data_IF_737979222110
#
_entry.id   IF_737979222110
#
_cell.length_a   1.000
_cell.length_b   1.000
_cell.length_c   1.000
_cell.angle_alpha   90.00
_cell.angle_beta   90.00
_cell.angle_gamma   90.00
#
_symmetry.space_group_name_H-M   'P 1'
#
loop_
_entity.id
_entity.type
_entity.pdbx_description
1 polymer ?
#
# COMPACT_ATOMS: atom_id res chain seq x y z
N UNK A 1 -41.91 -13.09 77.51
CA UNK A 1 -41.62 -13.99 78.48
C UNK A 1 -40.55 -14.41 78.59
N UNK A 2 -39.24 -13.42 79.06
CA UNK A 2 -37.90 -14.30 79.73
C UNK A 2 -36.90 -14.95 78.41
N UNK A 3 -35.69 -14.12 78.30
CA UNK A 3 -34.76 -14.63 79.05
C UNK A 3 -33.70 -15.79 78.84
N UNK A 4 -32.58 -16.36 79.21
CA UNK A 4 -31.30 -14.84 78.91
C UNK A 4 -30.06 -16.71 78.69
N UNK A 5 -29.12 -16.15 78.28
CA UNK A 5 -27.70 -17.05 78.42
C UNK A 5 -27.74 -18.70 77.89
N UNK A 6 -26.49 -18.44 77.46
CA UNK A 6 -25.11 -17.83 77.44
C UNK A 6 -23.82 -18.93 76.85
N UNK A 7 -22.74 -18.40 76.04
CA UNK A 7 -21.52 -18.71 75.84
C UNK A 7 -20.79 -20.05 76.25
N UNK A 8 -19.51 -20.55 75.86
CA UNK A 8 -19.05 -20.91 74.60
C UNK A 8 -18.57 -22.20 74.77
N UNK A 9 -18.33 -22.71 73.45
CA UNK A 9 -17.20 -23.34 73.39
C UNK A 9 -15.98 -23.90 72.08
N UNK A 10 -14.92 -23.23 72.31
CA UNK A 10 -14.12 -23.15 71.69
C UNK A 10 -13.52 -24.54 70.76
N UNK A 11 -13.35 -25.07 69.66
CA UNK A 11 -12.63 -25.74 69.04
C UNK A 11 -12.03 -25.19 67.71
N UNK A 12 -10.73 -24.87 67.32
CA UNK A 12 -9.98 -24.98 66.27
C UNK A 12 -9.56 -26.40 65.69
N UNK A 13 -10.70 -25.91 64.12
CA UNK A 13 -10.55 -26.77 62.88
C UNK A 13 -9.95 -25.98 61.69
N UNK A 14 -8.57 -26.28 61.49
CA UNK A 14 -7.63 -26.17 60.21
C UNK A 14 -8.29 -25.88 58.96
N UNK A 15 -7.81 -24.19 58.85
CA UNK A 15 -7.72 -24.26 57.07
C UNK A 15 -7.56 -24.95 55.93
N UNK A 16 -8.06 -25.63 55.63
CA UNK A 16 -8.11 -26.54 54.54
C UNK A 16 -8.28 -25.75 53.36
N UNK A 17 -7.42 -24.98 52.54
CA UNK A 17 -7.98 -24.36 51.46
C UNK A 17 -8.09 -25.41 50.09
N UNK A 18 -9.73 -25.80 50.33
CA UNK A 18 -9.94 -26.42 49.15
C UNK A 18 -9.57 -25.10 47.82
N UNK A 19 -8.54 -26.07 47.13
CA UNK A 19 -8.24 -25.41 45.98
C UNK A 19 -9.58 -25.97 45.20
N UNK A 20 -10.23 -25.23 44.28
CA UNK A 20 -11.28 -25.68 43.60
C UNK A 20 -10.85 -26.05 42.33
N UNK A 21 -10.83 -27.07 42.32
CA UNK A 21 -10.06 -27.57 40.66
C UNK A 21 -10.93 -27.17 39.49
N UNK A 22 -10.57 -26.14 39.07
CA UNK A 22 -10.82 -25.00 37.56
C UNK A 22 -11.25 -26.44 36.43
N UNK A 23 -12.07 -27.11 36.11
CA UNK A 23 -12.72 -27.89 35.38
C UNK A 23 -12.52 -27.19 34.14
N UNK A 24 -11.26 -26.92 33.13
CA UNK A 24 -11.68 -26.26 31.99
C UNK A 24 -13.19 -26.09 30.91
N UNK A 25 -13.62 -25.26 30.76
CA UNK A 25 -15.39 -25.20 30.29
C UNK A 25 -15.17 -26.29 29.00
N UNK A 26 -16.56 -27.26 29.25
CA UNK A 26 -16.68 -28.19 28.13
C UNK A 26 -16.43 -27.31 26.82
N UNK A 27 -15.83 -28.08 25.88
CA UNK A 27 -15.78 -27.52 24.27
C UNK A 27 -17.07 -27.17 23.67
N UNK A 28 -18.07 -27.12 24.03
CA UNK A 28 -18.84 -26.62 23.29
C UNK A 28 -19.82 -25.54 24.18
N UNK A 29 -19.41 -24.79 24.89
CA UNK A 29 -19.77 -23.96 25.71
C UNK A 29 -19.59 -22.59 24.39
N UNK A 30 -18.24 -22.86 23.98
CA UNK A 30 -17.75 -21.54 23.27
C UNK A 30 -18.12 -21.29 22.26
N UNK A 31 -18.53 -22.72 21.17
CA UNK A 31 -19.05 -22.86 20.16
C UNK A 31 -20.33 -22.37 20.42
N UNK A 32 -20.99 -22.55 21.53
CA UNK A 32 -22.68 -22.15 21.64
C UNK A 32 -22.44 -20.27 21.73
N UNK A 33 -21.89 -19.83 22.66
CA UNK A 33 -21.56 -18.22 22.41
C UNK A 33 -20.91 -17.77 21.23
N UNK A 34 -20.13 -18.42 20.59
CA UNK A 34 -19.98 -17.76 19.55
C UNK A 34 -21.22 -17.75 18.44
N UNK A 35 -22.06 -18.92 18.35
CA UNK A 35 -22.98 -18.68 17.64
C UNK A 35 -24.32 -17.84 18.11
N UNK A 36 -24.41 -17.30 19.43
CA UNK A 36 -25.58 -16.83 20.32
C UNK A 36 -25.00 -15.37 20.02
N UNK A 37 -23.26 -14.78 19.76
CA UNK A 37 -22.92 -13.50 19.32
C UNK A 37 -23.13 -13.27 18.20
N UNK A 38 -23.05 -14.42 17.15
CA UNK A 38 -23.48 -14.42 15.88
C UNK A 38 -24.83 -14.01 15.57
N UNK A 39 -25.84 -14.93 16.17
CA UNK A 39 -27.06 -14.39 16.29
C UNK A 39 -27.68 -12.72 16.43
N UNK A 40 -26.96 -12.70 17.85
CA UNK A 40 -27.23 -11.07 18.17
C UNK A 40 -26.31 -10.24 16.80
N UNK A 41 -24.95 -10.22 16.36
CA UNK A 41 -24.75 -9.38 15.66
C UNK A 41 -25.41 -8.98 14.60
N UNK A 42 -26.15 -10.26 14.00
CA UNK A 42 -27.06 -10.54 12.77
C UNK A 42 -28.48 -9.30 12.81
N UNK A 43 -29.10 -9.75 14.03
CA UNK A 43 -30.49 -8.87 14.56
C UNK A 43 -30.16 -7.44 14.93
N UNK A 44 -28.89 -7.15 15.26
CA UNK A 44 -28.59 -6.15 15.47
C UNK A 44 -28.33 -5.24 13.95
N UNK A 45 -27.96 -5.66 13.05
CA UNK A 45 -27.62 -5.12 11.60
C UNK A 45 -29.00 -5.35 10.89
N UNK A 46 -30.25 -6.75 10.98
CA UNK A 46 -30.82 -6.60 10.69
C UNK A 46 -31.51 -5.19 11.02
N UNK A 47 -31.66 -4.65 12.11
CA UNK A 47 -32.54 -3.20 12.78
C UNK A 47 -32.60 -2.54 12.91
N UNK A 48 -30.97 -2.17 12.83
CA UNK A 48 -30.12 -1.10 11.63
C UNK A 48 -30.51 -0.71 10.36
N UNK A 49 -30.93 -1.66 9.47
CA UNK A 49 -31.49 -1.84 8.04
C UNK A 49 -32.72 -1.47 8.07
N UNK A 50 -33.33 -1.81 9.14
CA UNK A 50 -34.89 -1.14 9.07
C UNK A 50 -35.10 0.02 9.65
N UNK A 51 -34.25 0.53 10.59
CA UNK A 51 -34.71 1.92 11.07
C UNK A 51 -34.44 2.39 9.95
N UNK A 52 -33.26 2.32 9.14
CA UNK A 52 -32.75 3.07 8.35
C UNK A 52 -33.64 3.12 6.91
N UNK A 53 -34.21 2.36 6.66
CA UNK A 53 -34.99 2.24 5.64
C UNK A 53 -36.78 2.67 6.07
N UNK A 54 -36.85 3.11 7.26
CA UNK A 54 -37.94 3.71 7.76
C UNK A 54 -38.14 5.13 8.20
N UNK A 55 -36.57 5.43 8.06
CA UNK A 55 -35.93 7.05 8.05
C UNK A 55 -35.66 7.28 10.03
N UNK A 56 -35.10 6.20 10.43
CA UNK A 56 -35.45 6.35 11.97
C UNK A 56 -33.84 6.51 12.47
N UNK A 57 -33.16 7.87 11.81
CA UNK A 57 -31.56 7.56 11.82
C UNK A 57 -31.07 7.59 12.63
N UNK A 58 -31.29 7.75 14.05
CA UNK A 58 -30.76 8.14 15.41
C UNK A 58 -30.84 6.58 16.07
N UNK A 59 -31.98 5.96 15.54
CA UNK A 59 -32.64 4.28 16.04
C UNK A 59 -31.56 3.26 15.36
N UNK A 60 -31.22 3.78 14.26
CA UNK A 60 -30.14 2.93 12.94
C UNK A 60 -28.54 3.14 13.45
N UNK A 61 -28.25 4.06 13.58
CA UNK A 61 -27.31 4.55 14.45
C UNK A 61 -26.59 3.82 15.18
N UNK A 62 -27.65 3.65 16.68
CA UNK A 62 -27.73 2.53 17.86
C UNK A 62 -27.20 1.69 17.64
N UNK A 63 -28.22 0.81 16.78
CA UNK A 63 -28.13 -0.49 16.12
C UNK A 63 -26.86 -0.78 15.56
N UNK A 64 -26.49 -0.13 14.40
CA UNK A 64 -25.34 -0.52 13.85
C UNK A 64 -24.16 -0.01 14.43
N UNK A 65 -24.18 0.80 15.81
CA UNK A 65 -23.04 1.08 16.85
C UNK A 65 -22.67 -0.24 17.65
N UNK A 66 -23.92 -1.12 17.84
CA UNK A 66 -23.87 -1.77 18.89
C UNK A 66 -23.77 -3.03 18.02
N UNK A 67 -23.80 -3.48 16.65
CA UNK A 67 -23.11 -4.53 15.79
C UNK A 67 -21.82 -4.37 15.98
N UNK A 68 -20.69 -2.82 15.42
CA UNK A 68 -19.68 -2.30 14.98
C UNK A 68 -19.12 -2.93 16.38
N UNK A 69 -19.09 -2.62 17.95
CA UNK A 69 -18.78 -2.82 18.97
C UNK A 69 -18.65 -4.53 19.06
N UNK A 70 -19.26 -5.16 18.97
CA UNK A 70 -19.61 -6.61 18.34
C UNK A 70 -18.81 -7.34 17.56
N UNK A 71 -18.68 -6.70 16.62
CA UNK A 71 -17.39 -7.13 15.51
C UNK A 71 -17.21 -5.85 14.62
N UNK A 72 -15.63 -5.47 14.43
CA UNK A 72 -15.09 -4.39 13.59
C UNK A 72 -15.70 -5.11 11.80
N UNK A 73 -16.83 -5.01 11.58
CA UNK A 73 -16.86 -5.09 10.58
C UNK A 73 -17.09 -4.28 9.46
N UNK A 74 -16.43 -3.96 8.24
CA UNK A 74 -16.10 -3.19 7.35
C UNK A 74 -17.61 -2.34 7.01
N UNK A 75 -18.06 -3.34 6.33
CA UNK A 75 -19.99 -3.16 5.85
C UNK A 75 -20.79 -2.17 6.83
N UNK A 76 -20.39 -2.96 8.10
CA UNK A 76 -21.52 -2.26 8.72
C UNK A 76 -21.05 -0.75 9.96
N UNK A 77 -19.32 -0.80 9.77
CA UNK A 77 -18.85 0.34 9.59
C UNK A 77 -19.11 1.67 8.69
N UNK A 78 -18.85 1.11 7.38
CA UNK A 78 -19.52 1.82 6.16
C UNK A 78 -21.21 2.30 6.39
N UNK A 79 -22.43 1.80 6.73
CA UNK A 79 -23.47 2.20 7.26
C UNK A 79 -23.16 2.84 8.21
N UNK A 80 -22.52 2.84 9.27
CA UNK A 80 -22.41 3.61 10.38
C UNK A 80 -22.22 5.15 10.49
N UNK A 81 -20.91 4.89 9.65
CA UNK A 81 -20.25 6.05 8.99
C UNK A 81 -21.37 6.99 7.89
N UNK A 82 -21.85 6.42 7.02
CA UNK A 82 -22.94 7.40 6.37
C UNK A 82 -23.78 8.12 7.02
N UNK A 83 -24.56 7.45 7.86
CA UNK A 83 -25.29 7.77 8.76
C UNK A 83 -24.76 8.97 10.11
N UNK A 84 -23.80 9.04 10.33
CA UNK A 84 -23.29 9.52 11.03
C UNK A 84 -22.96 11.13 10.39
N UNK A 85 -22.76 11.07 9.20
CA UNK A 85 -22.43 12.36 8.72
C UNK A 85 -23.86 12.95 8.00
N UNK A 86 -24.84 12.33 8.15
CA UNK A 86 -25.86 12.60 7.84
C UNK A 86 -26.83 13.40 9.04
N UNK A 87 -26.01 12.78 10.42
CA UNK A 87 -26.00 13.87 11.26
C UNK A 87 -25.47 14.18 11.93
N UNK A 88 -24.50 14.89 11.40
CA UNK A 88 -23.36 16.25 11.47
C UNK A 88 -22.39 15.46 12.58
N UNK A 89 -21.84 14.15 12.50
CA UNK A 89 -20.68 13.50 13.06
C UNK A 89 -19.74 13.27 12.00
N UNK A 90 -19.17 14.28 11.41
CA UNK A 90 -18.22 13.70 10.40
C UNK A 90 -16.70 13.26 11.02
N UNK A 91 -16.14 13.85 12.30
CA UNK A 91 -14.86 13.05 12.98
C UNK A 91 -15.11 12.05 12.71
N UNK A 92 -16.38 11.33 13.42
CA UNK A 92 -16.34 9.80 13.87
C UNK A 92 -17.18 8.94 12.49
N UNK A 93 -17.23 9.38 11.53
CA UNK A 93 -17.53 8.81 10.15
C UNK A 93 -16.57 8.74 9.58
N UNK A 94 -15.20 9.09 9.11
CA UNK A 94 -13.90 9.17 8.16
C UNK A 94 -13.18 8.24 8.35
N UNK A 95 -13.25 7.73 10.02
CA UNK A 95 -12.53 6.68 9.88
C UNK A 95 -13.22 5.23 9.72
N UNK A 96 -14.65 5.50 10.24
CA UNK A 96 -15.58 4.11 9.49
C UNK A 96 -15.27 4.35 7.93
N UNK A 97 -15.38 5.19 7.35
CA UNK A 97 -16.24 5.00 6.07
C UNK A 97 -14.96 4.86 5.13
N UNK A 98 -13.31 5.37 5.75
CA UNK A 98 -11.77 4.71 5.10
C UNK A 98 -11.91 3.24 4.99
N UNK A 99 -11.96 2.51 6.09
CA UNK A 99 -12.27 1.29 6.68
C UNK A 99 -13.08 0.23 5.50
N UNK A 100 -14.26 1.02 5.61
CA UNK A 100 -15.08 0.62 4.30
C UNK A 100 -15.28 0.62 3.42
N UNK A 101 -14.54 1.66 2.60
CA UNK A 101 -13.97 1.78 0.82
C UNK A 101 -12.59 0.77 0.94
N UNK A 102 -11.99 0.63 2.26
CA UNK A 102 -10.59 -0.16 1.63
C UNK A 102 -11.05 -1.25 1.62
N UNK A 103 -11.57 -2.13 2.68
CA UNK A 103 -11.83 -3.20 3.46
C UNK A 103 -12.94 -4.41 2.51
N UNK A 104 -14.28 -3.45 2.68
CA UNK A 104 -15.43 -3.76 2.48
C UNK A 104 -15.90 -3.98 0.89
N UNK A 105 -15.51 -5.40 0.82
CA UNK A 105 -16.03 -6.22 -0.49
C UNK A 105 -17.70 -6.87 -0.21
N UNK A 106 -17.81 -7.13 -1.33
CA UNK A 106 -19.53 -7.54 -1.27
C UNK A 106 -20.34 -6.63 -1.41
N UNK A 107 -20.52 -5.25 -1.61
CA UNK A 107 -21.45 -4.30 -1.58
C UNK A 107 -21.80 -3.96 -2.73
N UNK A 108 -23.06 -3.73 -3.03
CA UNK A 108 -23.46 -2.78 -4.43
C UNK A 108 -22.59 -1.63 -4.71
N UNK A 109 -22.52 -1.66 -6.25
CA UNK A 109 -22.23 -0.32 -6.48
C UNK A 109 -22.75 1.21 -6.11
N UNK A 110 -23.78 1.14 -6.05
CA UNK A 110 -24.71 2.29 -5.58
C UNK A 110 -24.63 2.33 -3.52
N UNK A 111 -24.48 1.88 -3.18
CA UNK A 111 -23.96 1.70 -1.75
C UNK A 111 -22.57 1.95 -1.41
N UNK A 112 -21.52 1.43 -2.41
CA UNK A 112 -20.11 1.82 -2.75
C UNK A 112 -20.43 3.22 -2.79
N UNK A 113 -20.99 3.77 -3.79
CA UNK A 113 -20.77 4.72 -4.17
C UNK A 113 -21.29 6.06 -3.26
N UNK A 114 -22.22 5.57 -2.13
CA UNK A 114 -23.19 6.42 -1.40
C UNK A 114 -21.87 6.80 -0.23
N UNK A 115 -21.13 5.64 0.20
CA UNK A 115 -20.44 5.83 0.88
C UNK A 115 -18.56 6.63 0.62
N UNK A 116 -18.67 6.53 -0.76
CA UNK A 116 -17.70 7.56 -1.31
C UNK A 116 -18.11 8.95 -1.23
N UNK A 117 -19.00 9.49 -1.48
CA UNK A 117 -19.82 10.83 -1.47
C UNK A 117 -19.89 10.94 0.26
N UNK A 118 -20.61 10.07 1.24
CA UNK A 118 -20.21 10.71 2.56
C UNK A 118 -18.83 11.02 2.83
N UNK A 119 -17.99 10.31 2.36
CA UNK A 119 -16.73 10.44 3.18
C UNK A 119 -15.94 11.67 2.75
N UNK A 120 -16.17 11.57 1.02
CA UNK A 120 -15.61 13.57 0.65
C UNK A 120 -16.12 14.18 1.41
N UNK A 121 -17.88 14.48 1.75
CA UNK A 121 -18.41 15.41 2.82
C UNK A 121 -17.25 15.46 4.24
N UNK A 122 -17.27 14.27 4.61
CA UNK A 122 -16.65 14.08 6.04
C UNK A 122 -15.32 14.46 6.10
N UNK A 123 -14.48 14.33 4.58
CA UNK A 123 -12.98 14.53 4.96
C UNK A 123 -13.16 16.20 4.67
N UNK A 124 -14.52 16.92 3.86
CA UNK A 124 -14.34 18.32 4.14
C UNK A 124 -14.42 18.77 5.36
N UNK A 125 -14.77 18.67 6.85
CA UNK A 125 -15.26 18.98 7.36
C UNK A 125 -13.82 18.41 8.69
N UNK A 126 -12.92 17.90 8.25
CA UNK A 126 -11.93 17.13 9.23
C UNK A 126 -10.69 17.10 8.46
N UNK A 127 -9.85 17.33 9.80
CA UNK A 127 -8.15 17.20 8.91
C UNK A 127 -7.52 15.83 8.81
N UNK A 128 -7.19 15.51 7.59
CA UNK A 128 -6.11 14.21 7.65
C UNK A 128 -5.08 14.31 8.08
N UNK A 129 -4.46 13.49 9.24
CA UNK A 129 -3.02 13.53 9.31
C UNK A 129 -2.45 11.95 9.12
N UNK A 130 -1.65 11.95 8.37
CA UNK A 130 -0.60 10.76 7.97
C UNK A 130 0.32 10.29 9.15
N UNK A 131 0.65 9.96 9.98
CA UNK A 131 1.86 10.01 11.03
C UNK A 131 1.93 8.62 10.91
N UNK A 132 3.78 9.03 10.83
CA UNK A 132 5.01 8.16 10.32
C UNK A 132 5.91 8.03 11.85
N UNK A 133 6.05 7.06 12.64
CA UNK A 133 7.01 6.50 13.88
C UNK A 133 8.14 6.20 13.37
N UNK A 134 9.03 6.33 13.87
CA UNK A 134 10.93 5.82 13.32
C UNK A 134 10.78 4.32 14.01
N UNK A 135 10.20 4.56 15.25
CA UNK A 135 10.51 2.67 16.13
C UNK A 135 9.07 2.41 15.86
N UNK A 136 8.52 0.98 15.68
CA UNK A 136 7.53 0.25 15.82
C UNK A 136 7.17 0.30 17.07
N UNK A 137 6.18 -0.21 17.80
CA UNK A 137 5.55 -0.80 19.30
C UNK A 137 5.72 0.86 19.91
N UNK A 138 6.19 1.81 19.11
CA UNK A 138 5.60 2.84 19.77
C UNK A 138 3.95 3.52 20.06
N UNK A 139 4.16 3.91 21.39
CA UNK A 139 2.39 4.23 21.59
C UNK A 139 2.29 5.64 21.56
N UNK A 140 1.25 5.82 20.80
CA UNK A 140 0.98 7.31 19.92
C UNK A 140 -0.34 7.66 20.42
N UNK A 141 -0.13 9.28 20.77
CA UNK A 141 -1.46 9.85 21.74
C UNK A 141 -1.48 10.69 21.18
N UNK A 142 -3.10 11.05 20.49
CA UNK A 142 -3.62 12.77 20.22
C UNK A 142 -4.34 13.20 21.67
N UNK A 143 -3.70 14.54 21.81
CA UNK A 143 -4.39 15.36 23.18
C UNK A 143 -4.53 13.83 24.26
N UNK A 144 -3.81 13.19 24.36
CA UNK A 144 -3.77 12.38 25.39
C UNK A 144 -4.41 11.02 25.36
N UNK A 145 -5.34 11.08 23.93
CA UNK A 145 -5.78 9.55 23.58
C UNK A 145 -5.50 8.85 22.72
N UNK A 146 -5.35 7.73 22.97
CA UNK A 146 -4.75 6.61 22.52
C UNK A 146 -5.26 6.04 21.32
N UNK A 147 -3.75 6.50 20.31
CA UNK A 147 -4.36 6.32 18.79
C UNK A 147 -3.96 5.29 18.05
N UNK A 148 -2.66 4.96 18.45
CA UNK A 148 -2.18 3.84 17.61
C UNK A 148 -1.82 2.80 19.04
N UNK A 149 -2.63 1.72 18.94
CA UNK A 149 -2.96 0.28 20.05
C UNK A 149 -2.26 -0.86 19.62
N UNK A 150 -1.72 -1.15 18.28
CA UNK A 150 -1.04 -1.99 17.33
C UNK A 150 0.38 -2.06 17.07
N UNK A 151 0.90 -0.31 17.44
CA UNK A 151 2.58 -0.26 17.22
C UNK A 151 2.57 0.02 15.74
N UNK A 152 1.73 0.25 15.00
CA UNK A 152 1.99 0.55 13.58
C UNK A 152 3.13 1.61 13.82
N UNK A 153 3.92 1.19 12.51
CA UNK A 153 5.19 2.62 12.27
C UNK A 153 4.48 3.96 11.02
N UNK A 154 3.17 3.71 10.70
CA UNK A 154 2.16 4.14 9.82
C UNK A 154 1.15 3.83 9.97
N UNK A 155 0.40 5.34 9.80
CA UNK A 155 -1.22 5.13 10.19
C UNK A 155 -1.48 6.58 10.17
N UNK A 156 -2.67 6.53 9.43
CA UNK A 156 -4.07 7.33 9.17
C UNK A 156 -4.60 7.80 10.18
N UNK A 157 -5.17 9.29 10.63
CA UNK A 157 -6.09 9.57 11.31
C UNK A 157 -6.55 11.14 10.97
N UNK A 158 -7.93 10.90 11.60
CA UNK A 158 -8.87 12.17 11.24
C UNK A 158 -9.35 12.86 12.32
N UNK A 159 -9.17 14.31 12.35
CA UNK A 159 -8.64 14.87 13.22
C UNK A 159 -9.88 16.28 13.58
N UNK A 160 -10.60 16.69 14.18
CA UNK A 160 -10.91 18.36 14.11
C UNK A 160 -10.08 19.39 13.62
N UNK A 161 -11.04 20.46 13.17
CA UNK A 161 -9.98 21.66 12.99
C UNK A 161 -9.86 22.09 14.34
N UNK A 162 -8.42 22.77 14.24
CA UNK A 162 -7.80 23.57 15.77
C UNK A 162 -6.44 22.95 16.33
N UNK A 163 -5.98 23.42 17.24
CA UNK A 163 -4.52 23.01 18.05
C UNK A 163 -5.08 21.41 18.39
N UNK A 164 -3.92 20.78 17.99
CA UNK A 164 -3.27 19.44 18.29
C UNK A 164 -2.20 19.27 18.77
N UNK A 165 -1.84 18.11 19.93
CA UNK A 165 -0.82 17.69 20.44
C UNK A 165 -0.37 16.46 20.02
N UNK A 166 0.34 15.78 18.72
CA UNK A 166 0.69 14.45 18.73
C UNK A 166 1.88 13.96 19.50
N UNK A 167 2.00 13.06 20.80
CA UNK A 167 3.33 12.68 21.01
C UNK A 167 3.56 11.09 20.46
N UNK A 168 4.56 10.76 20.07
CA UNK A 168 5.01 9.42 20.45
C UNK A 168 5.68 8.91 21.77
N UNK A 169 5.53 7.83 22.36
CA UNK A 169 6.23 7.28 23.85
C UNK A 169 6.31 5.87 23.67
N UNK A 170 8.30 5.60 24.26
CA UNK A 170 8.26 4.38 23.77
C UNK A 170 10.00 3.96 24.93
N UNK A 171 9.48 2.91 25.88
CA UNK A 171 10.78 3.01 26.77
C UNK A 171 11.81 2.66 26.48
N UNK A 172 12.65 3.02 27.12
CA UNK A 172 14.24 3.72 26.29
C UNK A 172 14.62 4.58 25.45
N UNK A 173 13.46 5.34 25.04
CA UNK A 173 13.85 6.74 23.97
C UNK A 173 12.81 7.90 24.93
N UNK A 174 13.37 9.06 24.05
CA UNK A 174 13.17 10.45 24.05
C UNK A 174 11.39 10.18 24.02
N UNK A 175 10.08 10.97 24.05
CA UNK A 175 8.71 10.72 23.84
C UNK A 175 9.47 12.05 22.66
N UNK A 176 8.68 11.65 21.91
CA UNK A 176 8.52 13.02 20.85
C UNK A 176 7.34 13.41 20.57
N UNK A 177 7.24 14.99 20.84
CA UNK A 177 5.85 15.50 21.09
C UNK A 177 6.39 16.58 19.23
N UNK A 178 4.57 17.10 18.95
CA UNK A 178 4.34 17.76 17.55
C UNK A 178 3.48 18.23 18.23
N UNK A 179 3.16 20.08 18.21
CA UNK A 179 1.83 21.06 18.88
C UNK A 179 1.63 20.87 16.88
N UNK A 180 0.42 21.05 16.67
CA UNK A 180 0.02 21.53 14.79
C UNK A 180 -1.20 21.89 15.44
N UNK A 181 -1.41 22.86 14.13
CA UNK A 181 -3.35 23.48 14.08
C UNK A 181 -3.78 22.70 12.53
N UNK A 182 -4.56 21.82 13.07
CA UNK A 182 -5.21 21.36 12.52
C UNK A 182 -6.03 22.17 11.14
N UNK A 183 -5.89 21.72 10.03
CA UNK A 183 -6.72 22.68 8.81
C UNK A 183 -7.97 21.94 8.31
N UNK A 184 -9.09 22.56 8.49
CA UNK A 184 -10.43 21.44 7.70
C UNK A 184 -10.20 21.22 6.69
N UNK A 185 -10.52 20.18 5.72
CA UNK A 185 -10.64 20.15 4.58
C UNK A 185 -8.86 19.57 4.63
N UNK A 186 -7.92 20.10 4.91
CA UNK A 186 -6.58 19.74 5.04
C UNK A 186 -5.95 18.10 5.47
N UNK A 187 -4.75 17.99 4.46
CA UNK A 187 -3.93 16.91 4.51
C UNK A 187 -2.80 17.37 5.24
N UNK A 188 -1.83 16.68 6.82
CA UNK A 188 -0.63 17.20 7.59
C UNK A 188 -0.09 15.97 7.47
N UNK A 189 1.05 15.76 6.98
CA UNK A 189 2.20 14.34 6.98
C UNK A 189 2.77 14.92 8.59
N UNK A 190 3.09 13.85 9.10
CA UNK A 190 3.88 14.16 10.70
C UNK A 190 4.91 13.35 10.29
N UNK A 191 6.20 13.27 11.53
CA UNK A 191 7.07 12.28 11.10
C UNK A 191 7.66 12.17 12.63
N UNK A 192 7.14 11.49 13.96
CA UNK A 192 7.54 11.38 14.91
C UNK A 192 8.97 10.44 15.33
N UNK A 193 10.08 11.24 15.26
CA UNK A 193 11.54 10.49 15.22
C UNK A 193 11.69 10.49 17.08
N UNK A 194 12.02 9.42 17.80
CA UNK A 194 12.38 9.09 19.18
C UNK A 194 13.80 8.51 18.72
N UNK A 195 14.17 9.52 19.90
CA UNK A 195 15.83 9.14 20.34
C UNK A 195 15.93 8.49 21.45
N UNK A 196 16.94 6.72 21.11
CA UNK A 196 17.13 6.43 22.17
C UNK A 196 17.65 7.02 23.32
N UNK A 197 17.69 6.87 24.45
CA UNK A 197 18.21 7.29 25.64
C UNK A 197 19.74 6.58 25.99
N UNK A 198 20.86 7.80 26.79
CA UNK A 198 21.81 6.94 26.74
C UNK A 198 22.08 5.93 27.58
N UNK A 199 21.81 4.45 26.99
CA UNK A 199 21.97 3.50 28.20
C UNK A 199 23.37 3.70 28.84
N UNK A 200 23.45 3.81 30.07
CA UNK A 200 24.87 3.95 30.78
C UNK A 200 24.89 2.36 31.27
N UNK A 201 25.49 1.78 30.13
CA UNK A 201 26.06 0.39 31.13
C UNK A 201 27.65 0.82 31.38
N UNK A 202 27.24 0.58 33.16
CA UNK A 202 28.84 0.56 33.75
C UNK A 202 29.75 -0.04 32.73
N UNK A 203 30.65 0.38 32.15
CA UNK A 203 32.08 -0.12 31.64
C UNK A 203 32.44 -1.35 32.91
N UNK A 204 32.44 -2.60 33.13
CA UNK A 204 32.71 -3.44 33.63
C UNK A 204 34.32 -4.01 32.92
N UNK A 205 35.16 -3.24 33.48
CA UNK A 205 36.42 -3.46 32.96
C UNK A 205 36.76 -4.82 33.16
N UNK A 206 37.13 -5.51 31.68
CA UNK A 206 36.92 -7.20 32.39
C UNK A 206 39.07 -7.32 32.96
N UNK A 207 39.20 -7.43 33.76
CA UNK A 207 40.29 -7.96 34.30
C UNK A 207 41.52 -9.01 33.90
N UNK A 208 40.69 -9.30 32.48
CA UNK A 208 41.42 -10.70 31.99
C UNK A 208 41.98 -10.15 30.94
N UNK A 209 42.41 -8.95 30.91
CA UNK A 209 43.66 -8.90 29.75
C UNK A 209 45.33 -8.72 30.01
N UNK A 210 45.30 -9.03 31.95
CA UNK A 210 46.69 -9.11 32.48
C UNK A 210 47.06 -10.89 32.58
N UNK A 211 46.88 -11.41 31.91
CA UNK A 211 47.39 -12.92 31.99
C UNK A 211 48.56 -12.83 30.66
N UNK A 212 49.23 -12.15 31.43
CA UNK A 212 50.66 -12.00 30.93
C UNK A 212 51.23 -13.75 30.25
N UNK A 213 51.35 -14.24 28.98
CA UNK A 213 51.44 -15.13 28.45
C UNK A 213 53.34 -15.43 28.28
N UNK A 214 54.01 -15.68 28.65
CA UNK A 214 55.16 -15.69 29.20
C UNK A 214 55.42 -16.59 27.75
N UNK A 215 55.62 -15.75 26.86
CA UNK A 215 55.93 -16.71 25.21
C UNK A 215 58.27 -16.24 25.39
N UNK A 216 58.22 -17.94 25.51
CA UNK A 216 59.80 -18.15 25.56
C UNK A 216 60.38 -17.51 24.24
N UNK A 217 61.19 -16.99 24.43
CA UNK A 217 62.28 -16.99 22.99
C UNK A 217 62.36 -18.45 22.27
N UNK A 218 62.75 -18.61 21.25
CA UNK A 218 62.93 -19.41 20.28
C UNK A 218 63.25 -18.95 19.03
N UNK A 219 64.49 -18.39 18.80
CA UNK A 219 65.38 -18.38 17.57
C UNK A 219 64.54 -18.42 16.01
N UNK A 220 65.20 -16.93 15.62
CA UNK A 220 65.19 -16.62 14.33
C UNK A 220 65.50 -18.28 13.71
N UNK A 221 64.68 -17.84 12.08
CA UNK A 221 65.56 -17.81 10.73
C UNK A 221 64.87 -16.68 9.75
N UNK A 222 65.47 -16.67 9.42
CA UNK A 222 65.55 -15.80 7.60
C UNK A 222 64.20 -15.37 7.53
N UNK A 223 63.72 -14.49 7.24
CA UNK A 223 62.53 -14.14 6.19
C UNK A 223 62.90 -14.32 4.79
N UNK A 224 62.41 -15.04 3.86
CA UNK A 224 62.32 -14.83 2.63
C UNK A 224 62.53 -13.62 2.00
N UNK A 225 62.96 -13.36 0.65
CA UNK A 225 62.14 -11.97 0.47
C UNK A 225 61.20 -11.67 0.17
N UNK A 226 60.30 -10.56 -0.23
CA UNK A 226 59.24 -10.27 -0.48
C UNK A 226 59.18 -10.44 -2.13
N UNK A 227 58.74 -11.93 -2.49
CA UNK A 227 58.36 -12.16 -3.94
C UNK A 227 57.24 -11.17 -4.23
N UNK A 228 57.49 -10.18 -5.43
CA UNK A 228 55.95 -9.66 -6.19
C UNK A 228 54.74 -10.12 -6.07
N UNK A 229 53.73 -9.82 -6.03
CA UNK A 229 52.39 -10.31 -6.03
C UNK A 229 52.32 -10.73 -7.81
N UNK A 230 52.16 -12.43 -7.90
CA UNK A 230 52.48 -12.52 -9.26
C UNK A 230 51.29 -11.94 -10.07
N UNK A 231 51.51 -11.39 -11.20
CA UNK A 231 50.81 -10.76 -12.58
C UNK A 231 50.42 -11.97 -12.74
N UNK A 232 48.34 -11.57 -12.53
CA UNK A 232 47.62 -12.57 -13.28
C UNK A 232 47.96 -12.94 -14.63
N UNK A 233 48.13 -14.20 -14.49
CA UNK A 233 48.13 -14.63 -16.05
C UNK A 233 46.82 -14.64 -16.48
N UNK A 234 46.65 -14.60 -18.00
CA UNK A 234 45.36 -14.53 -18.52
C UNK A 234 44.97 -15.75 -18.46
N UNK A 235 43.62 -16.09 -18.03
CA UNK A 235 43.03 -17.44 -17.91
C UNK A 235 43.40 -17.90 -19.20
N UNK A 236 44.21 -18.52 -20.12
CA UNK A 236 43.92 -19.63 -21.10
C UNK A 236 43.17 -21.03 -20.33
N UNK A 237 42.14 -21.06 -20.82
CA UNK A 237 41.96 -22.24 -20.31
C UNK A 237 40.37 -22.13 -20.74
N UNK A 238 40.01 -22.09 -22.55
CA UNK A 238 38.85 -22.45 -23.20
C UNK A 238 39.64 -22.62 -24.71
N UNK A 239 38.97 -24.16 -25.23
CA UNK A 239 39.41 -24.14 -26.48
C UNK A 239 39.16 -22.82 -27.47
N UNK A 240 39.92 -22.34 -28.04
CA UNK A 240 39.60 -21.62 -29.02
C UNK A 240 38.88 -22.35 -30.65
N UNK A 241 38.04 -21.90 -30.73
CA UNK A 241 37.23 -22.72 -31.87
C UNK A 241 35.37 -23.10 -31.78
N UNK A 242 35.22 -23.16 -30.38
CA UNK A 242 33.48 -22.98 -30.44
C UNK A 242 33.53 -21.85 -29.69
N UNK A 243 32.52 -21.56 -30.90
CA UNK A 243 31.12 -20.23 -30.47
C UNK A 243 30.55 -21.13 -29.68
N UNK A 244 30.52 -20.32 -28.07
CA UNK A 244 29.77 -20.65 -27.20
C UNK A 244 28.06 -20.56 -27.82
N UNK A 245 27.66 -21.51 -28.54
CA UNK A 245 26.25 -21.63 -28.24
C UNK A 245 25.15 -20.79 -27.43
N UNK A 246 24.71 -19.38 -28.47
CA UNK A 246 24.17 -18.42 -27.24
C UNK A 246 22.87 -19.42 -27.09
N UNK A 247 23.07 -19.62 -25.75
CA UNK A 247 21.16 -20.63 -25.64
C UNK A 247 20.48 -18.99 -25.02
N UNK A 248 19.14 -19.19 -25.64
CA UNK A 248 18.40 -17.84 -26.02
C UNK A 248 18.12 -17.73 -24.62
N UNK A 249 17.83 -16.59 -24.15
CA UNK A 249 17.82 -15.90 -22.87
C UNK A 249 16.54 -15.55 -22.67
N UNK A 250 15.45 -15.54 -21.72
CA UNK A 250 14.26 -15.22 -21.04
C UNK A 250 14.35 -13.74 -20.64
N UNK A 251 13.40 -12.89 -20.41
CA UNK A 251 13.25 -12.00 -19.50
C UNK A 251 11.51 -11.25 -19.48
N UNK A 252 11.21 -11.17 -17.91
CA UNK A 252 10.23 -10.84 -18.17
C UNK A 252 10.28 -9.18 -17.25
N UNK A 253 9.42 -8.31 -17.00
CA UNK A 253 9.57 -6.76 -17.24
C UNK A 253 8.41 -6.03 -16.24
N UNK A 254 8.68 -5.29 -15.68
CA UNK A 254 7.12 -4.86 -15.26
C UNK A 254 7.91 -3.18 -14.98
N UNK A 255 7.06 -2.06 -14.56
CA UNK A 255 6.86 -0.83 -14.09
C UNK A 255 5.98 -0.02 -14.62
N UNK A 256 6.65 1.65 -14.37
CA UNK A 256 5.43 2.46 -15.01
C UNK A 256 5.35 2.56 -16.10
N UNK A 257 4.43 3.75 -16.79
CA UNK A 257 4.38 3.91 -17.79
C UNK A 257 3.23 5.19 -17.85
N UNK A 258 4.28 6.39 -18.90
CA UNK A 258 3.29 7.64 -19.22
C UNK A 258 2.85 7.50 -20.74
N UNK A 259 1.66 7.18 -21.11
CA UNK A 259 1.81 7.78 -22.54
C UNK A 259 0.72 8.99 -23.08
N UNK A 260 0.66 10.02 -23.93
CA UNK A 260 0.62 11.02 -24.22
C UNK A 260 -0.08 10.98 -25.08
N UNK A 261 -0.97 11.39 -26.12
CA UNK A 261 -2.34 11.83 -26.97
C UNK A 261 -3.01 10.27 -26.64
N UNK A 262 -3.18 10.12 -25.53
CA UNK A 262 -4.71 9.87 -24.60
C UNK A 262 -5.39 10.55 -24.95
N UNK A 263 -6.94 10.92 -26.52
CA UNK A 263 -7.71 11.79 -26.03
C UNK A 263 -6.82 13.07 -25.74
N UNK A 264 -6.09 13.49 -25.35
CA UNK A 264 -5.56 14.31 -24.66
C UNK A 264 -3.78 14.77 -24.73
N UNK A 265 -2.76 15.81 -24.62
CA UNK A 265 -1.53 15.68 -24.36
C UNK A 265 -1.10 15.94 -22.82
N UNK A 266 -2.62 15.86 -22.01
CA UNK A 266 -1.79 15.21 -20.30
C UNK A 266 -1.32 14.45 -20.27
N UNK A 267 -0.51 13.67 -19.39
CA UNK A 267 -0.30 12.61 -19.67
C UNK A 267 -1.04 11.13 -18.63
N UNK A 268 -1.17 10.38 -19.53
CA UNK A 268 -1.95 9.40 -19.24
C UNK A 268 -1.16 7.98 -18.50
N UNK A 269 -1.13 7.81 -16.97
CA UNK A 269 -0.19 7.11 -15.99
C UNK A 269 -0.69 5.62 -15.93
N UNK A 270 -0.02 4.28 -15.94
CA UNK A 270 -0.40 3.38 -15.67
C UNK A 270 0.47 2.50 -15.39
N UNK A 271 0.34 1.36 -15.28
CA UNK A 271 1.26 0.13 -15.26
C UNK A 271 1.63 -0.53 -16.63
N UNK A 272 2.84 -1.15 -16.96
CA UNK A 272 3.25 -2.04 -18.20
C UNK A 272 3.62 -3.39 -17.55
N UNK A 273 3.58 -4.34 -17.97
CA UNK A 273 4.61 -5.77 -18.20
C UNK A 273 4.72 -6.13 -19.27
N UNK A 274 5.65 -7.00 -19.72
CA UNK A 274 6.32 -7.55 -21.01
C UNK A 274 7.20 -8.17 -20.41
N UNK A 275 6.93 -9.72 -21.46
CA UNK A 275 8.21 -10.54 -21.87
C UNK A 275 9.05 -10.48 -22.93
N UNK A 276 9.93 -10.84 -22.86
CA UNK A 276 11.31 -10.50 -24.29
C UNK A 276 11.74 -12.04 -24.33
N UNK A 277 12.38 -12.14 -25.77
CA UNK A 277 13.29 -13.80 -25.61
C UNK A 277 14.30 -12.98 -26.58
N UNK A 278 15.42 -13.08 -25.96
CA UNK A 278 16.57 -12.95 -26.78
C UNK A 278 17.64 -13.96 -27.37
N UNK A 279 17.26 -14.43 -29.01
CA UNK A 279 18.17 -15.77 -29.27
C UNK A 279 19.34 -15.15 -29.97
N UNK A 280 19.90 -14.33 -29.87
CA UNK A 280 21.06 -13.83 -29.40
C UNK A 280 21.87 -12.67 -28.90
N UNK A 281 22.50 -12.11 -28.83
CA UNK A 281 23.36 -11.34 -28.39
C UNK A 281 22.58 -9.60 -28.77
N UNK A 282 22.02 -9.60 -30.20
CA UNK A 282 21.82 -8.25 -30.92
C UNK A 282 20.43 -8.21 -31.04
N UNK A 283 19.64 -9.26 -31.32
CA UNK A 283 18.61 -9.26 -31.53
C UNK A 283 17.64 -9.39 -30.50
N UNK A 284 16.34 -9.12 -30.31
CA UNK A 284 15.15 -10.13 -28.92
C UNK A 284 13.98 -9.44 -29.93
N UNK A 285 12.82 -10.35 -29.67
CA UNK A 285 11.02 -10.53 -29.64
C UNK A 285 10.62 -10.18 -28.63
N UNK A 286 9.70 -9.59 -28.39
CA UNK A 286 9.15 -8.69 -27.24
C UNK A 286 7.83 -8.77 -26.91
N UNK A 287 6.68 -9.18 -26.38
CA UNK A 287 5.30 -8.73 -25.88
C UNK A 287 5.03 -7.79 -24.72
N UNK A 288 4.08 -7.42 -24.77
CA UNK A 288 4.04 -6.27 -24.03
C UNK A 288 2.26 -6.07 -23.63
N UNK A 289 1.86 -5.81 -22.77
CA UNK A 289 0.50 -5.12 -21.89
C UNK A 289 0.59 -4.60 -21.47
N UNK A 290 0.00 -2.77 -21.56
CA UNK A 290 -0.08 -2.12 -20.56
C UNK A 290 -1.55 -1.31 -20.53
N UNK A 291 -1.57 -0.30 -19.35
CA UNK A 291 -2.47 0.31 -18.96
C UNK A 291 -2.54 1.62 -18.98
N UNK A 292 -3.13 2.87 -19.38
CA UNK A 292 -3.15 3.84 -18.33
C UNK A 292 -4.40 4.74 -18.44
N UNK A 293 -4.69 5.38 -17.21
CA UNK A 293 -5.82 6.88 -17.42
C UNK A 293 -5.22 8.18 -17.31
N UNK A 294 -6.04 9.08 -17.56
CA UNK A 294 -5.90 10.09 -17.61
C UNK A 294 -6.02 10.94 -16.06
N UNK A 295 -4.89 11.21 -14.90
CA UNK A 295 -5.43 11.65 -13.54
C UNK A 295 -6.18 12.84 -13.66
N UNK A 296 -6.76 13.60 -14.80
CA UNK A 296 -7.55 15.00 -15.17
C UNK A 296 -7.97 14.60 -16.20
N UNK A 297 -9.46 15.97 -16.29
CA UNK A 297 -10.30 15.59 -17.39
C UNK A 297 -9.55 15.98 -18.74
N UNK A 298 -10.33 15.87 -19.51
CA UNK A 298 -10.34 15.80 -21.10
C UNK A 298 -10.53 17.35 -21.61
N UNK A 299 -9.83 18.63 -21.76
CA UNK A 299 -10.32 19.55 -22.32
C UNK A 299 -10.21 20.58 -21.18
N UNK A 300 -10.73 19.97 -19.57
CA UNK A 300 -11.08 20.87 -18.40
C UNK A 300 -12.52 20.39 -18.32
N UNK A 301 -12.87 19.54 -19.18
CA UNK A 301 -14.45 19.35 -18.88
C UNK A 301 -13.83 17.54 -18.19
N UNK A 302 -14.66 16.96 -17.41
CA UNK A 302 -14.64 16.29 -16.39
C UNK A 302 -15.20 14.75 -17.05
N UNK A 303 -14.17 14.60 -18.11
CA UNK A 303 -14.22 13.19 -18.91
C UNK A 303 -12.69 12.73 -18.67
N UNK A 304 -13.59 11.02 -18.02
CA UNK A 304 -12.29 10.07 -17.84
C UNK A 304 -11.99 9.32 -18.99
N UNK A 305 -10.56 9.42 -19.09
CA UNK A 305 -9.67 8.75 -21.06
C UNK A 305 -8.69 7.34 -20.30
N UNK A 306 -9.01 6.41 -20.75
CA UNK A 306 -8.03 5.07 -20.39
C UNK A 306 -7.61 4.56 -21.77
N UNK A 307 -6.29 4.03 -21.84
CA UNK A 307 -5.94 3.37 -22.92
C UNK A 307 -5.65 1.78 -22.33
N UNK A 308 -5.68 0.68 -23.29
CA UNK A 308 -5.17 -0.26 -22.52
C UNK A 308 -5.03 -1.20 -24.13
N UNK A 309 -4.12 -1.94 -24.08
CA UNK A 309 -3.30 -2.39 -25.49
C UNK A 309 -2.08 -3.18 -25.42
N UNK A 310 -1.67 -4.15 -26.19
CA UNK A 310 -0.46 -4.95 -26.20
C UNK A 310 0.28 -4.48 -27.44
N UNK A 311 1.59 -4.45 -27.43
CA UNK A 311 2.95 -4.09 -28.08
C UNK A 311 3.59 -5.51 -28.38
N UNK A 312 3.70 -5.74 -29.98
CA UNK A 312 4.81 -6.54 -30.25
C UNK A 312 6.14 -5.99 -30.65
N UNK A 313 7.39 -6.35 -30.17
CA UNK A 313 8.29 -5.61 -30.58
C UNK A 313 9.47 -6.25 -31.11
N UNK A 314 10.60 -5.70 -31.82
CA UNK A 314 11.64 -6.62 -32.44
C UNK A 314 12.41 -5.65 -31.93
N UNK A 315 13.85 -5.82 -30.91
CA UNK A 315 14.36 -5.07 -31.14
C UNK A 315 16.24 -5.21 -31.58
N UNK A 316 17.13 -4.24 -31.89
CA UNK A 316 18.37 -4.41 -32.15
C UNK A 316 18.77 -4.17 -30.75
N UNK A 317 19.88 -4.79 -30.33
CA UNK A 317 20.58 -4.20 -29.01
C UNK A 317 22.13 -3.72 -29.48
N UNK A 318 22.36 -2.47 -28.77
CA UNK A 318 23.76 -2.08 -29.21
C UNK A 318 24.53 -1.65 -27.49
N UNK A 319 25.44 -2.59 -26.74
CA UNK A 319 26.18 -2.27 -25.42
C UNK A 319 24.87 -2.09 -24.71
N UNK A 320 24.12 -1.16 -24.06
CA UNK A 320 23.38 -0.29 -23.10
C UNK A 320 22.37 0.54 -23.85
N UNK A 321 22.53 0.40 -24.96
CA UNK A 321 21.42 0.92 -25.86
C UNK A 321 20.57 -0.02 -26.42
N UNK A 322 19.47 -0.13 -27.13
CA UNK A 322 18.92 -0.74 -28.02
C UNK A 322 17.74 0.14 -28.51
N UNK A 323 17.01 -0.20 -30.00
CA UNK A 323 15.94 0.07 -30.79
C UNK A 323 14.79 -0.76 -31.41
N UNK A 324 13.75 -0.21 -31.21
CA UNK A 324 12.56 -1.64 -31.35
C UNK A 324 11.88 -0.90 -32.53
N UNK A 325 11.50 -1.74 -33.72
CA UNK A 325 10.47 -1.54 -34.26
C UNK A 325 9.27 -2.52 -33.64
N UNK A 326 7.71 -1.15 -33.50
CA UNK A 326 7.00 -1.69 -32.50
C UNK A 326 5.41 -2.22 -32.99
N UNK A 327 4.83 -2.52 -33.34
CA UNK A 327 3.56 -3.11 -33.66
C UNK A 327 2.59 -2.67 -32.49
N UNK A 328 1.29 -2.36 -32.09
CA UNK A 328 0.46 -2.14 -31.50
C UNK A 328 -0.94 -2.22 -31.71
N UNK A 329 -1.51 -3.18 -30.92
CA UNK A 329 -2.69 -3.14 -30.74
C UNK A 329 -3.51 -2.70 -29.47
N UNK A 330 -4.36 -1.56 -29.51
CA UNK A 330 -5.18 -1.11 -28.34
C UNK A 330 -6.02 -0.61 -28.53
N UNK A 331 -7.48 -0.64 -27.02
CA UNK A 331 -8.20 0.03 -27.01
C UNK A 331 -8.24 1.38 -26.34
N UNK A 332 -9.10 2.09 -26.92
CA UNK A 332 -9.31 3.79 -26.34
C UNK A 332 -10.58 3.72 -25.06
N UNK A 333 -10.95 3.90 -24.02
CA UNK A 333 -11.95 4.01 -23.76
C UNK A 333 -12.65 5.02 -23.06
N UNK A 334 -13.34 5.88 -23.42
CA UNK A 334 -14.09 7.25 -22.65
C UNK A 334 -15.40 7.03 -21.81
N UNK A 335 -15.95 7.58 -20.60
CA UNK A 335 -16.73 7.70 -19.71
C UNK A 335 -16.74 8.80 -19.11
N UNK A 336 -17.51 9.89 -19.72
CA UNK A 336 -18.31 10.67 -19.73
C UNK A 336 -19.46 10.99 -18.24
N UNK A 337 -19.12 11.62 -17.32
CA UNK A 337 -19.54 11.39 -15.63
C UNK A 337 -21.37 11.62 -16.07
N UNK A 338 -22.47 11.44 -15.17
CA UNK A 338 -24.14 11.32 -15.65
C UNK A 338 -24.91 12.97 -15.76
N UNK A 339 -23.61 13.49 -14.94
CA UNK A 339 -23.45 15.09 -14.19
C UNK A 339 -23.92 15.83 -15.26
N UNK A 340 -23.83 15.32 -16.30
CA UNK A 340 -23.83 16.55 -17.49
C UNK A 340 -24.14 15.85 -19.15
N UNK A 341 -24.14 14.91 -19.35
CA UNK A 341 -23.88 14.40 -20.37
C UNK A 341 -24.83 12.65 -20.42
N UNK A 342 -25.32 12.50 -21.98
CA UNK A 342 -25.72 10.92 -22.26
C UNK A 342 -24.64 10.08 -21.97
N UNK A 343 -24.84 9.22 -21.22
CA UNK A 343 -23.76 8.07 -20.81
C UNK A 343 -23.65 7.73 -22.39
N UNK A 344 -22.10 7.60 -23.11
CA UNK A 344 -21.82 7.39 -24.35
C UNK A 344 -20.19 6.56 -24.26
N UNK A 345 -20.65 5.19 -24.09
CA UNK A 345 -19.43 4.58 -23.74
C UNK A 345 -19.14 3.97 -25.33
N UNK A 346 -17.37 4.55 -25.74
CA UNK A 346 -16.77 4.33 -26.90
C UNK A 346 -15.95 2.99 -26.44
N UNK A 347 -15.75 2.42 -27.03
CA UNK A 347 -14.76 1.36 -27.21
C UNK A 347 -14.25 1.41 -28.96
N UNK A 348 -13.09 2.18 -28.65
CA UNK A 348 -12.21 1.93 -30.44
C UNK A 348 -10.92 1.40 -30.44
N UNK A 349 -11.05 0.22 -31.10
CA UNK A 349 -9.85 -0.58 -31.41
C UNK A 349 -8.92 0.27 -32.17
N UNK A 350 -7.30 0.23 -32.09
CA UNK A 350 -6.77 1.12 -32.91
C UNK A 350 -5.43 0.43 -33.06
N UNK A 351 -5.33 -0.19 -34.66
CA UNK A 351 -3.64 -0.95 -34.48
C UNK A 351 -2.58 0.32 -34.73
N UNK A 352 -1.58 0.07 -34.47
CA UNK A 352 -0.50 1.35 -34.58
C UNK A 352 1.15 0.58 -35.44
N UNK A 353 1.50 1.51 -35.88
CA UNK A 353 3.17 0.98 -35.95
C UNK A 353 3.56 1.79 -35.27
N UNK A 354 5.23 1.71 -34.97
CA UNK A 354 6.03 3.17 -34.38
C UNK A 354 7.18 1.95 -33.86
N UNK A 355 8.23 3.00 -33.35
CA UNK A 355 9.28 2.95 -33.27
C UNK A 355 9.36 3.34 -31.70
N UNK A 356 10.57 2.19 -31.12
CA UNK A 356 11.24 2.80 -29.37
C UNK A 356 12.61 2.26 -29.24
N UNK A 357 12.84 3.97 -28.57
CA UNK A 357 14.21 3.87 -28.26
C UNK A 357 14.45 3.62 -26.90
N UNK A 358 15.92 3.03 -26.11
CA UNK A 358 16.31 3.21 -25.12
C UNK A 358 17.28 2.42 -24.22
N UNK A 359 17.17 2.40 -22.99
CA UNK A 359 18.50 1.97 -22.07
C UNK A 359 18.20 0.67 -21.29
N UNK A 360 18.86 0.17 -21.34
CA UNK A 360 19.18 -0.70 -20.21
C UNK A 360 20.36 -1.04 -18.93
N UNK A 361 19.96 -0.89 -17.81
CA UNK A 361 21.06 -1.35 -17.27
C UNK A 361 21.11 -2.84 -16.15
N UNK A 362 22.54 -3.39 -16.14
CA UNK A 362 21.96 -4.42 -15.38
C UNK A 362 23.11 -3.84 -13.74
N UNK A 363 21.59 -4.28 -12.94
CA UNK A 363 21.68 -4.33 -11.50
C UNK A 363 22.52 -5.46 -10.67
N UNK A 364 22.23 -6.47 -11.64
CA UNK A 364 22.97 -7.93 -10.96
C UNK A 364 22.71 -8.85 -12.20
N UNK A 365 23.04 -10.46 -12.03
CA UNK A 365 23.05 -11.22 -12.52
C UNK A 365 21.68 -11.61 -13.45
N UNK A 366 21.06 -11.57 -12.82
CA UNK A 366 18.97 -11.76 -12.63
C UNK A 366 18.85 -10.29 -13.70
N UNK A 367 19.08 -8.98 -12.61
CA UNK A 367 18.26 -8.05 -12.50
C UNK A 367 18.75 -6.46 -13.36
N UNK A 368 17.75 -6.53 -13.99
CA UNK A 368 17.78 -4.93 -15.04
C UNK A 368 16.93 -3.76 -14.93
N UNK A 369 17.40 -2.40 -14.75
CA UNK A 369 16.40 -1.69 -15.11
C UNK A 369 16.63 -1.27 -16.53
N UNK A 370 15.44 -0.73 -16.73
CA UNK A 370 15.42 0.06 -18.04
C UNK A 370 14.69 1.24 -18.27
N UNK A 371 14.52 2.26 -19.17
CA UNK A 371 14.26 3.21 -19.54
C UNK A 371 14.28 3.36 -20.64
N UNK A 372 13.04 3.44 -21.28
CA UNK A 372 12.72 3.85 -22.46
C UNK A 372 11.46 5.36 -23.26
N UNK A 373 11.56 5.43 -24.52
CA UNK A 373 11.04 6.45 -24.97
C UNK A 373 10.28 5.35 -26.62
N UNK A 374 8.97 6.05 -26.58
CA UNK A 374 8.25 5.50 -28.12
C UNK A 374 7.44 6.53 -28.51
N UNK A 375 7.36 6.06 -30.31
CA UNK A 375 6.48 6.79 -30.76
C UNK A 375 5.31 6.31 -31.51
N UNK A 376 4.12 5.64 -31.66
CA UNK A 376 3.13 5.08 -32.57
C UNK A 376 2.64 6.08 -33.46
N UNK A 377 2.31 5.90 -34.65
CA UNK A 377 1.60 6.33 -35.60
C UNK A 377 0.46 5.39 -35.85
N UNK A 378 -1.03 6.27 -35.47
CA UNK A 378 -2.17 5.48 -35.83
C UNK A 378 -3.08 6.09 -37.09
N UNK A 379 -3.97 4.83 -37.33
CA UNK A 379 -4.68 5.04 -38.39
C UNK A 379 -5.09 6.26 -38.54
N UNK A 380 -5.47 7.24 -37.58
CA UNK A 380 -6.87 8.49 -37.60
C UNK A 380 -6.50 9.04 -36.24
N UNK A 381 -6.31 10.23 -36.00
CA UNK A 381 -6.56 11.07 -35.11
C UNK A 381 -7.97 11.21 -34.48
N UNK A 382 -7.93 11.22 -33.01
CA UNK A 382 -9.14 11.78 -32.55
C UNK A 382 -9.59 12.74 -32.25
N UNK A 383 -10.64 12.72 -32.41
CA UNK A 383 -11.62 14.36 -32.20
C UNK A 383 -12.51 14.46 -30.99
N UNK A 384 -12.78 14.91 -30.14
CA UNK A 384 -13.74 15.29 -28.91
C UNK A 384 -14.75 16.12 -29.59
N UNK A 385 -15.89 15.99 -29.64
CA UNK A 385 -16.41 16.84 -29.53
C UNK A 385 -17.56 16.89 -28.57
N UNK A 386 -18.22 18.16 -28.16
CA UNK A 386 -19.07 18.42 -26.81
C UNK A 386 -19.85 19.25 -27.49
N UNK A 387 -21.11 18.79 -27.78
CA UNK A 387 -22.13 19.85 -28.91
C UNK A 387 -21.93 20.16 -29.96
N UNK A 388 -21.40 21.69 -30.31
CA UNK A 388 -20.77 22.00 -31.27
C UNK A 388 -19.64 22.41 -31.41
N UNK A 389 -18.31 22.22 -30.43
CA UNK A 389 -17.55 22.36 -29.87
C UNK A 389 -16.71 21.15 -30.14
N UNK A 390 -15.46 21.42 -30.82
CA UNK A 390 -14.14 20.30 -30.36
C UNK A 390 -13.48 20.33 -29.13
N UNK A 391 -13.21 20.08 -28.53
CA UNK A 391 -12.74 20.28 -26.90
C UNK A 391 -10.96 19.63 -27.18
N UNK A 392 -10.86 18.82 -27.98
CA UNK A 392 -9.84 18.20 -28.29
C UNK A 392 -9.49 17.33 -29.30
N UNK A 393 -8.71 17.61 -30.09
CA UNK A 393 -7.98 16.96 -31.69
C UNK A 393 -6.76 16.45 -31.03
N UNK A 394 -6.79 14.79 -31.13
CA UNK A 394 -5.47 14.45 -31.24
C UNK A 394 -4.69 14.26 -32.36
N UNK A 395 -3.77 14.50 -32.76
CA UNK A 395 -3.24 13.65 -34.12
C UNK A 395 -2.76 12.47 -34.02
N UNK A 396 -2.56 11.19 -35.35
CA UNK A 396 -2.62 9.75 -35.36
C UNK A 396 -1.72 9.49 -34.64
N UNK A 397 -0.93 10.25 -33.40
CA UNK A 397 0.47 9.86 -32.86
C UNK A 397 0.35 9.86 -31.44
N UNK A 398 0.55 8.31 -31.13
CA UNK A 398 0.94 8.52 -29.37
C UNK A 398 2.47 8.27 -28.71
N UNK A 399 2.55 8.86 -27.98
CA UNK A 399 3.70 8.61 -27.35
C UNK A 399 3.62 8.25 -25.87
N UNK A 400 5.23 7.31 -25.69
CA UNK A 400 5.27 7.41 -24.39
C UNK A 400 6.33 7.04 -23.91
N UNK A 401 6.57 7.15 -22.57
CA UNK A 401 8.17 7.01 -21.55
C UNK A 401 7.19 5.83 -20.64
N UNK A 402 8.40 5.36 -20.67
CA UNK A 402 8.54 4.07 -19.34
C UNK A 402 9.51 3.23 -18.80
N UNK A 403 9.77 3.44 -17.15
CA UNK A 403 10.82 3.00 -16.65
C UNK A 403 10.35 1.62 -16.17
N UNK A 404 11.33 0.56 -16.33
CA UNK A 404 10.86 -1.05 -15.94
C UNK A 404 11.97 -1.43 -14.91
N UNK A 405 11.95 -2.59 -14.26
CA UNK A 405 12.76 -3.35 -13.34
C UNK A 405 12.28 -4.85 -14.34
N UNK A 406 13.36 -5.60 -14.54
CA UNK A 406 13.18 -6.72 -15.05
C UNK A 406 14.20 -7.86 -14.69
N UNK A 407 13.56 -8.91 -15.02
CA UNK A 407 14.56 -10.77 -14.37
C UNK A 407 14.96 -10.92 -15.94
N UNK A 408 15.87 -11.53 -15.89
CA UNK A 408 16.51 -12.38 -16.78
C UNK A 408 16.76 -13.85 -16.35
N UNK A 409 16.18 -14.48 -17.28
CA UNK A 409 16.53 -16.32 -16.88
C UNK A 409 16.99 -17.19 -18.30
#
# INVERSE_FOLDING_TARGET
MRYLLGIPLVLLASAGVAQADENPPPKNSAALDETLQGARFTALVSKGDRERAAGKLAEAVMAYAEAFKMKDDPIVGGRLGALLVLLGNPIQAADLLLDAIDRGQGVSAEERHAWLTAYDKARAEVCRLEVTVSEAHARVTLDGAPKNRDGLTGFTLFVPPGAHELRASLKGFEDAVIDFNAIKGGTMQYTLVLRALPTFTPIETPERLLRRRKVDLAANPELPPEDEPPKAEPIRGGVEGEEARSEGRGSVYAGPVMVFGVMSWTPAVGPVIGARYRPNAWLSIGAEGRAAWLPTGVGGAPISAMTAGGLATLCGHYKWAFGCAVGHLGMLRMVASEASFLPEEFVYFRPGLGGRLGAKARLGRSYSLEGSFEILGLPSGVKIGLRDEIIASQPPVMMSVQVGGGWEF
#
